data_IF_267321583666
#
_entry.id   IF_267321583666
#
_cell.length_a   1.000
_cell.length_b   1.000
_cell.length_c   1.000
_cell.angle_alpha   90.00
_cell.angle_beta   90.00
_cell.angle_gamma   90.00
#
_symmetry.space_group_name_H-M   'P 1'
#
loop_
_entity.id
_entity.type
_entity.pdbx_description
1 polymer ?
#
# COMPACT_ATOMS: atom_id res chain seq x y z
N UNK A 1 41.01 -71.08 10.69
CA UNK A 1 41.27 -69.83 10.13
C UNK A 1 39.89 -69.76 10.00
N UNK A 2 39.09 -69.11 11.23
CA UNK A 2 37.44 -68.46 11.01
C UNK A 2 37.85 -66.72 10.94
N UNK A 3 37.32 -66.60 9.74
CA UNK A 3 37.42 -65.39 9.24
C UNK A 3 36.38 -64.97 9.75
N UNK A 4 36.44 -63.91 11.00
CA UNK A 4 35.30 -62.76 11.49
C UNK A 4 34.65 -61.98 10.87
N UNK A 5 34.39 -62.25 9.73
CA UNK A 5 33.01 -60.92 9.04
C UNK A 5 32.37 -60.01 10.41
N UNK A 6 32.88 -59.17 9.90
CA UNK A 6 32.81 -57.54 10.98
C UNK A 6 31.36 -56.72 10.25
N UNK A 7 30.94 -57.35 10.53
CA UNK A 7 29.20 -56.72 10.41
C UNK A 7 29.16 -55.14 10.69
N UNK A 8 29.02 -54.36 9.51
CA UNK A 8 29.33 -53.25 9.78
C UNK A 8 28.23 -52.52 10.29
N UNK A 9 27.38 -52.09 11.48
CA UNK A 9 26.32 -51.78 12.05
C UNK A 9 26.44 -50.52 11.62
N UNK A 10 25.47 -50.90 10.34
CA UNK A 10 24.62 -49.02 9.92
C UNK A 10 23.88 -48.78 10.93
N UNK A 11 24.86 -47.72 11.92
CA UNK A 11 23.63 -46.86 12.55
C UNK A 11 22.97 -46.34 11.88
N UNK A 12 21.25 -46.57 12.32
CA UNK A 12 20.37 -45.74 11.68
C UNK A 12 20.17 -43.92 12.05
N UNK A 13 20.87 -43.32 11.25
CA UNK A 13 21.33 -41.89 12.10
C UNK A 13 19.87 -41.50 12.05
N UNK A 14 19.63 -40.64 13.33
CA UNK A 14 18.46 -40.03 13.67
C UNK A 14 17.97 -39.02 12.60
N UNK A 15 17.36 -39.14 11.43
CA UNK A 15 16.65 -38.02 11.02
C UNK A 15 15.99 -37.25 11.54
N UNK A 16 16.96 -36.27 11.13
CA UNK A 16 16.36 -34.97 12.09
C UNK A 16 14.56 -35.14 11.84
N UNK A 17 14.10 -34.42 12.80
CA UNK A 17 12.65 -34.23 13.06
C UNK A 17 12.17 -33.71 12.09
N UNK A 18 12.76 -32.25 11.73
CA UNK A 18 12.52 -31.38 10.24
C UNK A 18 13.56 -31.75 9.38
N UNK A 19 12.77 -31.75 7.96
CA UNK A 19 12.76 -31.58 6.78
C UNK A 19 12.88 -30.41 6.20
N UNK A 20 14.30 -29.80 6.29
CA UNK A 20 14.35 -28.01 6.02
C UNK A 20 14.47 -27.85 4.48
N UNK A 21 14.70 -28.85 3.42
CA UNK A 21 14.71 -29.00 2.31
C UNK A 21 12.96 -28.65 1.85
N UNK A 22 12.51 -29.67 2.45
CA UNK A 22 11.26 -30.09 1.73
C UNK A 22 10.23 -28.38 2.41
N UNK A 23 10.73 -27.94 3.53
CA UNK A 23 10.09 -26.86 4.03
C UNK A 23 10.45 -25.50 3.17
N UNK A 24 11.67 -25.80 2.46
CA UNK A 24 11.99 -24.74 1.90
C UNK A 24 11.35 -24.81 0.20
N UNK A 25 11.01 -26.15 -0.38
CA UNK A 25 10.43 -26.20 -1.44
C UNK A 25 9.72 -25.80 -1.39
N UNK A 26 8.36 -26.42 -0.31
CA UNK A 26 6.74 -25.87 -0.22
C UNK A 26 7.08 -24.25 -0.64
N UNK A 27 7.52 -23.28 0.49
CA UNK A 27 8.44 -22.10 0.57
C UNK A 27 8.22 -21.32 -0.87
N UNK A 28 9.15 -21.60 -1.60
CA UNK A 28 9.47 -21.32 -2.88
C UNK A 28 7.96 -21.69 -3.70
N UNK A 29 7.76 -22.83 -3.62
CA UNK A 29 6.59 -22.91 -4.66
C UNK A 29 5.53 -21.89 -4.13
N UNK A 30 5.18 -22.05 -3.02
CA UNK A 30 3.94 -21.16 -2.59
C UNK A 30 4.55 -19.57 -3.03
N UNK A 31 5.45 -18.83 -2.54
CA UNK A 31 5.84 -17.66 -3.16
C UNK A 31 6.19 -17.44 -4.60
N UNK A 32 6.53 -18.15 -5.61
CA UNK A 32 6.38 -18.49 -6.53
C UNK A 32 4.96 -18.16 -7.33
N UNK A 33 4.16 -19.21 -7.00
CA UNK A 33 2.17 -19.51 -7.49
C UNK A 33 2.09 -18.13 -6.79
N UNK A 34 1.70 -17.61 -5.67
CA UNK A 34 1.68 -16.06 -5.03
C UNK A 34 2.20 -14.74 -5.96
N UNK A 35 3.23 -15.07 -6.48
CA UNK A 35 3.52 -13.68 -7.82
C UNK A 35 3.04 -13.75 -8.92
N UNK A 36 2.71 -14.96 -9.28
CA UNK A 36 1.87 -15.34 -10.46
C UNK A 36 0.84 -15.16 -10.60
N UNK A 37 -0.14 -15.45 -9.94
CA UNK A 37 -1.50 -14.95 -9.49
C UNK A 37 -1.48 -13.22 -8.85
N UNK A 38 -0.96 -13.08 -8.45
CA UNK A 38 -0.51 -11.34 -8.09
C UNK A 38 -0.53 -11.00 -9.26
N UNK A 39 0.29 -10.79 -10.56
CA UNK A 39 0.59 -10.44 -11.77
C UNK A 39 -0.59 -10.91 -12.55
N UNK A 40 -1.18 -12.15 -12.72
CA UNK A 40 -2.50 -12.70 -13.33
C UNK A 40 -3.57 -11.02 -12.69
N UNK A 41 -3.73 -11.18 -11.24
CA UNK A 41 -4.53 -10.16 -10.68
C UNK A 41 -4.90 -8.94 -10.37
N UNK A 42 -3.43 -8.21 -11.33
CA UNK A 42 -3.67 -7.36 -11.20
C UNK A 42 -3.46 -6.84 -13.19
N UNK A 43 -3.12 -7.42 -14.12
CA UNK A 43 -3.61 -7.88 -14.97
C UNK A 43 -5.26 -7.40 -15.37
N UNK A 44 -5.90 -8.30 -14.72
CA UNK A 44 -7.40 -8.15 -14.76
C UNK A 44 -7.86 -6.95 -14.09
N UNK A 45 -7.24 -6.25 -12.87
CA UNK A 45 -7.24 -4.90 -12.53
C UNK A 45 -7.21 -4.24 -13.14
N UNK A 46 -6.31 -4.17 -14.01
CA UNK A 46 -5.80 -2.80 -14.85
C UNK A 46 -6.68 -2.65 -16.16
N UNK A 47 -7.34 -4.22 -16.35
CA UNK A 47 -7.95 -4.32 -17.48
C UNK A 47 -9.55 -4.05 -17.01
N UNK A 48 -10.08 -3.73 -16.01
CA UNK A 48 -11.27 -3.10 -15.32
C UNK A 48 -11.66 -1.41 -15.36
N UNK A 49 -10.21 -0.84 -15.31
CA UNK A 49 -10.07 0.46 -15.21
C UNK A 49 -10.30 1.04 -16.32
N UNK A 50 -10.99 2.15 -16.93
CA UNK A 50 -11.42 3.03 -17.68
C UNK A 50 -10.92 4.11 -17.45
N UNK A 51 -9.82 4.68 -18.50
CA UNK A 51 -9.81 6.72 -18.19
C UNK A 51 -11.13 6.94 -18.62
N UNK A 52 -12.04 7.08 -19.14
CA UNK A 52 -13.06 7.36 -19.67
C UNK A 52 -14.06 7.81 -18.45
N UNK A 53 -14.44 8.56 -18.52
CA UNK A 53 -15.45 9.28 -16.84
C UNK A 53 -16.70 8.32 -17.11
N UNK A 54 -16.91 7.45 -16.31
CA UNK A 54 -18.68 6.90 -15.83
C UNK A 54 -17.80 5.22 -16.42
N UNK A 55 -17.46 5.09 -17.13
CA UNK A 55 -16.62 3.79 -17.77
C UNK A 55 -15.49 2.97 -17.07
N UNK A 56 -16.14 1.62 -16.68
CA UNK A 56 -15.27 0.72 -16.13
C UNK A 56 -15.99 0.04 -14.50
N UNK A 57 -15.24 -0.48 -14.02
CA UNK A 57 -15.38 -1.14 -12.63
C UNK A 57 -15.51 -0.19 -11.71
N UNK A 58 -16.49 -0.19 -10.48
CA UNK A 58 -16.91 0.95 -9.64
C UNK A 58 -15.48 0.46 -8.34
N UNK A 59 -15.17 1.56 -7.50
CA UNK A 59 -14.18 1.28 -6.43
C UNK A 59 -14.60 -0.21 -5.91
N UNK A 60 -15.96 -0.02 -5.50
CA UNK A 60 -16.81 -1.27 -4.70
C UNK A 60 -16.60 -2.25 -5.07
N UNK A 61 -16.44 -2.97 -6.69
CA UNK A 61 -16.76 -3.79 -7.16
C UNK A 61 -15.03 -4.27 -7.27
N UNK A 62 -13.95 -2.84 -7.55
CA UNK A 62 -12.62 -3.40 -7.26
C UNK A 62 -12.42 -3.94 -6.42
N UNK A 63 -12.80 -3.26 -5.32
CA UNK A 63 -12.15 -3.85 -3.87
C UNK A 63 -12.61 -5.19 -3.79
N UNK A 64 -14.01 -5.35 -3.51
CA UNK A 64 -14.23 -7.00 -3.46
C UNK A 64 -13.59 -7.92 -4.54
N UNK A 65 -13.19 -7.79 -5.58
CA UNK A 65 -13.01 -8.25 -6.28
C UNK A 65 -11.16 -8.83 -6.00
N UNK A 66 -10.66 -7.86 -5.39
CA UNK A 66 -9.26 -7.48 -5.16
C UNK A 66 -9.15 -8.91 -3.99
N UNK A 67 -10.19 -8.61 -3.15
CA UNK A 67 -10.23 -9.35 -1.69
C UNK A 67 -10.35 -10.95 -1.84
N UNK A 68 -11.81 -11.02 -3.13
CA UNK A 68 -11.36 -12.58 -3.18
C UNK A 68 -10.53 -12.44 -4.13
N UNK A 69 -10.11 -12.22 -5.18
CA UNK A 69 -8.74 -12.98 -5.67
C UNK A 69 -7.41 -12.98 -4.85
N UNK A 70 -7.41 -12.10 -3.95
CA UNK A 70 -6.36 -12.56 -2.72
C UNK A 70 -6.38 -13.54 -1.85
N UNK A 71 -7.62 -13.82 -1.13
CA UNK A 71 -7.79 -14.89 -0.88
C UNK A 71 -7.84 -15.96 -1.47
N UNK A 72 -7.96 -15.99 -2.86
CA UNK A 72 -8.08 -17.25 -4.07
C UNK A 72 -6.70 -17.41 -3.81
N UNK A 73 -5.71 -16.59 -4.11
CA UNK A 73 -4.45 -16.39 -4.19
C UNK A 73 -3.39 -17.40 -2.84
N UNK A 74 -4.01 -16.66 -1.64
CA UNK A 74 -3.56 -17.50 -0.17
C UNK A 74 -4.06 -18.94 -0.21
N UNK A 75 -5.20 -19.38 -0.62
CA UNK A 75 -5.53 -20.47 -0.13
C UNK A 75 -4.85 -21.31 -1.36
N UNK A 76 -4.61 -21.35 -2.31
CA UNK A 76 -3.91 -22.09 -3.42
C UNK A 76 -2.71 -22.33 -3.51
N UNK A 77 -1.89 -21.25 -3.29
CA UNK A 77 -0.67 -21.03 -2.81
C UNK A 77 0.13 -22.19 -1.63
N UNK A 78 -0.84 -21.62 -0.62
CA UNK A 78 -0.43 -22.56 1.00
C UNK A 78 -1.03 -23.57 0.37
N UNK A 79 -2.13 -23.96 -0.59
CA UNK A 79 -2.20 -25.77 -0.77
C UNK A 79 -1.49 -26.30 -1.50
N UNK A 80 -0.42 -25.40 -2.37
CA UNK A 80 0.33 -26.33 -3.41
C UNK A 80 2.12 -26.39 -1.99
N UNK A 81 1.97 -24.98 -1.37
CA UNK A 81 3.53 -24.97 -0.93
C UNK A 81 2.99 -26.10 0.45
N UNK A 82 2.08 -26.44 1.13
CA UNK A 82 1.66 -27.26 2.34
C UNK A 82 1.81 -28.80 1.45
N UNK A 83 1.04 -29.05 0.57
CA UNK A 83 1.09 -30.02 0.02
C UNK A 83 2.77 -30.68 -0.91
N UNK A 84 3.53 -29.71 -1.10
CA UNK A 84 5.00 -30.35 -1.37
C UNK A 84 5.96 -30.10 -0.22
N UNK A 85 5.83 -29.52 0.83
CA UNK A 85 6.50 -29.89 2.48
C UNK A 85 6.39 -31.18 2.72
N UNK A 86 5.03 -31.70 2.75
CA UNK A 86 4.45 -33.09 3.22
C UNK A 86 5.01 -33.83 2.45
N UNK A 87 4.87 -33.99 0.83
CA UNK A 87 5.28 -34.85 -0.13
C UNK A 87 7.20 -35.40 -0.13
N UNK A 88 7.49 -34.34 0.15
CA UNK A 88 8.71 -34.57 -0.25
C UNK A 88 9.68 -34.01 0.99
N UNK A 89 9.35 -33.93 2.29
CA UNK A 89 9.83 -34.70 3.43
C UNK A 89 10.62 -35.86 3.54
N UNK A 90 11.69 -36.42 4.55
CA UNK A 90 12.30 -37.30 4.56
C UNK A 90 11.23 -38.51 5.20
N UNK A 91 11.11 -39.97 5.13
CA UNK A 91 10.58 -40.77 5.96
C UNK A 91 10.77 -41.51 7.50
N UNK A 92 10.03 -41.35 8.19
CA UNK A 92 10.17 -41.42 9.69
C UNK A 92 9.60 -42.95 9.47
N UNK A 93 10.15 -44.14 9.16
CA UNK A 93 9.84 -45.35 9.68
C UNK A 93 9.35 -45.86 10.86
N UNK A 94 10.34 -45.28 12.04
CA UNK A 94 10.59 -45.81 13.45
C UNK A 94 9.17 -44.80 14.12
N UNK A 95 8.37 -44.04 13.66
CA UNK A 95 7.71 -43.06 14.17
C UNK A 95 6.00 -43.77 14.27
N UNK A 96 5.48 -43.34 15.92
CA UNK A 96 4.02 -43.21 15.54
C UNK A 96 3.23 -42.34 14.47
N UNK A 97 2.23 -43.53 14.17
CA UNK A 97 1.56 -42.36 13.04
C UNK A 97 0.52 -40.81 13.96
N UNK A 98 0.66 -41.06 15.26
CA UNK A 98 0.27 -39.19 15.37
C UNK A 98 1.57 -38.80 15.80
N UNK A 99 2.63 -38.65 15.79
CA UNK A 99 4.22 -37.85 15.64
C UNK A 99 4.20 -37.70 14.11
N UNK A 100 3.74 -38.44 13.31
CA UNK A 100 3.81 -38.08 12.03
C UNK A 100 3.12 -37.41 11.28
N UNK A 101 1.92 -37.59 11.72
CA UNK A 101 0.58 -36.37 11.43
C UNK A 101 1.20 -34.83 11.93
N UNK A 102 1.80 -35.12 13.52
CA UNK A 102 2.44 -33.77 14.05
C UNK A 102 3.03 -33.34 13.26
N UNK A 103 4.22 -34.21 12.82
CA UNK A 103 5.49 -33.28 12.44
C UNK A 103 4.69 -33.14 10.59
N UNK A 104 3.73 -33.90 10.26
CA UNK A 104 3.32 -33.06 8.35
C UNK A 104 2.85 -31.84 8.61
N UNK A 105 1.81 -31.80 9.78
CA UNK A 105 1.26 -30.01 9.74
C UNK A 105 2.16 -29.40 10.83
N UNK A 106 3.14 -29.38 11.09
CA UNK A 106 4.55 -28.47 11.33
C UNK A 106 4.97 -27.95 10.03
N UNK A 107 5.61 -28.91 8.92
CA UNK A 107 6.14 -28.75 8.19
C UNK A 107 5.31 -28.05 7.13
N UNK A 108 4.16 -28.11 6.84
CA UNK A 108 2.74 -27.16 6.33
C UNK A 108 2.94 -25.89 6.94
N UNK A 109 2.80 -25.63 8.38
CA UNK A 109 3.01 -24.08 8.71
C UNK A 109 4.24 -23.65 9.01
N UNK A 110 5.40 -24.23 8.71
CA UNK A 110 6.62 -23.59 8.46
C UNK A 110 7.01 -23.13 7.12
N UNK A 111 6.44 -24.06 6.15
CA UNK A 111 6.42 -23.82 4.46
C UNK A 111 5.66 -22.44 4.44
N UNK A 112 4.48 -22.51 4.77
CA UNK A 112 3.72 -21.29 4.62
C UNK A 112 4.21 -20.02 5.72
N UNK A 113 5.37 -20.15 6.63
CA UNK A 113 5.17 -18.82 7.44
C UNK A 113 6.36 -18.68 6.78
N UNK A 114 7.23 -19.54 6.39
CA UNK A 114 8.69 -19.14 5.14
C UNK A 114 8.16 -18.14 3.72
N UNK A 115 7.13 -18.77 3.12
CA UNK A 115 6.75 -18.41 2.17
C UNK A 115 5.96 -17.07 2.17
N UNK A 116 5.27 -16.71 3.44
CA UNK A 116 4.39 -15.78 3.79
C UNK A 116 5.37 -14.24 4.54
N UNK A 117 6.55 -14.52 4.80
CA UNK A 117 7.86 -13.94 5.22
C UNK A 117 8.29 -13.52 3.93
N UNK A 118 9.02 -14.11 3.02
CA UNK A 118 9.69 -14.08 1.90
C UNK A 118 8.43 -13.22 0.86
N UNK A 119 7.05 -13.39 1.20
CA UNK A 119 6.14 -12.57 0.16
C UNK A 119 6.01 -11.23 0.69
N UNK A 120 6.19 -11.28 1.67
CA UNK A 120 5.81 -9.99 2.84
C UNK A 120 6.98 -9.17 2.19
N UNK A 121 8.50 -9.58 2.22
CA UNK A 121 9.58 -9.30 2.30
C UNK A 121 9.76 -8.33 0.56
N UNK A 122 9.63 -9.40 -0.48
CA UNK A 122 9.49 -8.80 -1.89
C UNK A 122 8.54 -7.81 -2.16
N UNK A 123 7.13 -8.09 -1.45
CA UNK A 123 6.45 -6.86 -1.98
C UNK A 123 6.84 -5.66 -0.85
N UNK A 124 7.19 -5.41 0.21
CA UNK A 124 7.74 -4.25 0.93
C UNK A 124 8.71 -4.19 0.16
N UNK A 125 9.79 -4.67 -0.31
CA UNK A 125 11.07 -4.06 -1.10
C UNK A 125 10.62 -3.60 -2.14
N UNK A 126 10.11 -4.08 -3.30
CA UNK A 126 9.28 -3.55 -4.54
C UNK A 126 8.56 -1.98 -4.08
N UNK A 127 7.70 -2.23 -3.26
CA UNK A 127 7.10 -0.57 -2.83
C UNK A 127 7.76 0.22 -2.15
N UNK A 128 8.88 -0.40 -1.56
CA UNK A 128 10.06 0.71 -1.06
C UNK A 128 11.08 1.48 -1.85
N UNK A 129 10.85 0.46 -2.86
CA UNK A 129 12.15 0.76 -4.26
C UNK A 129 11.37 1.84 -5.01
N UNK A 130 9.98 1.46 -4.69
CA UNK A 130 9.26 2.49 -6.20
C UNK A 130 9.38 4.51 -4.90
N UNK A 131 9.13 3.99 -4.28
CA UNK A 131 8.69 5.21 -2.91
C UNK A 131 9.99 5.74 -2.58
N UNK A 132 11.31 4.65 -2.72
CA UNK A 132 12.76 5.08 -2.20
C UNK A 132 13.69 6.10 -3.01
N UNK A 133 12.86 6.42 -4.28
CA UNK A 133 14.24 7.35 -4.60
C UNK A 133 13.80 8.81 -4.24
N UNK A 134 13.64 8.78 -3.43
CA UNK A 134 13.48 10.29 -2.33
C UNK A 134 13.03 10.62 -0.94
N UNK A 135 13.15 9.05 -0.01
CA UNK A 135 13.18 9.09 1.11
C UNK A 135 13.89 7.74 2.43
N UNK A 136 14.47 8.29 3.21
CA UNK A 136 14.69 7.40 3.97
C UNK A 136 13.96 6.36 4.51
N UNK A 137 13.58 5.20 4.48
CA UNK A 137 12.70 4.26 4.61
C UNK A 137 12.48 3.81 5.67
N UNK A 138 11.78 4.50 6.99
CA UNK A 138 11.59 3.76 8.24
C UNK A 138 10.11 2.88 8.25
N UNK A 139 10.40 1.75 8.45
CA UNK A 139 9.44 1.10 8.10
C UNK A 139 7.83 1.29 8.49
N UNK A 140 7.03 1.90 7.63
CA UNK A 140 5.55 2.20 8.07
C UNK A 140 4.63 1.93 6.64
N UNK A 141 4.33 0.37 6.43
CA UNK A 141 3.41 0.17 5.47
C UNK A 141 2.03 0.21 5.52
N UNK A 142 0.83 0.76 6.77
CA UNK A 142 0.15 1.58 6.76
C UNK A 142 0.34 2.61 6.77
N UNK A 143 1.81 3.69 7.38
CA UNK A 143 1.45 4.99 7.02
C UNK A 143 1.81 5.33 5.19
N UNK A 144 2.37 4.41 4.52
CA UNK A 144 2.64 4.64 2.89
C UNK A 144 1.42 5.47 2.28
N UNK A 145 0.15 4.61 2.55
CA UNK A 145 -0.93 5.34 1.48
C UNK A 145 -1.32 7.02 2.58
N UNK A 146 -1.06 7.18 3.65
CA UNK A 146 -1.24 8.29 4.85
C UNK A 146 -0.48 9.36 4.14
N UNK A 147 1.18 8.77 4.01
CA UNK A 147 2.37 9.87 3.38
C UNK A 147 1.78 9.82 1.72
N UNK A 148 1.70 9.17 1.07
CA UNK A 148 1.16 9.79 -0.23
C UNK A 148 0.00 11.10 -0.63
N UNK A 149 -0.77 10.29 0.60
CA UNK A 149 -2.27 11.49 0.45
C UNK A 149 -1.66 13.33 0.92
N UNK A 150 -0.48 12.47 2.19
CA UNK A 150 -0.34 14.25 2.74
C UNK A 150 0.72 14.90 1.84
N UNK A 151 1.62 14.20 1.03
CA UNK A 151 2.47 14.78 0.02
C UNK A 151 1.90 15.21 -1.29
N UNK A 152 0.54 14.64 -1.46
CA UNK A 152 -0.49 15.09 -2.56
C UNK A 152 -1.39 16.25 -1.90
N UNK A 153 -1.74 16.61 -0.61
CA UNK A 153 -2.61 17.60 -0.39
C UNK A 153 -1.35 18.66 0.05
N UNK A 154 0.07 18.75 -0.06
CA UNK A 154 0.98 19.99 0.43
C UNK A 154 0.94 20.22 -0.78
N UNK A 155 1.28 19.21 -1.93
CA UNK A 155 1.65 20.49 -3.76
C UNK A 155 0.20 21.03 -3.67
N UNK A 156 -0.86 20.54 -3.79
CA UNK A 156 -2.40 21.29 -4.26
C UNK A 156 -2.64 22.37 -2.89
N UNK A 157 -1.69 22.43 -1.99
CA UNK A 157 -2.14 24.10 -1.06
C UNK A 157 -1.56 24.92 -1.35
N UNK A 158 0.34 25.02 -1.73
CA UNK A 158 0.64 25.70 -2.80
C UNK A 158 -0.24 26.54 -3.84
N UNK A 159 -0.56 25.73 -4.63
CA UNK A 159 -1.20 25.96 -5.77
C UNK A 159 -2.44 27.02 -5.93
N UNK A 160 -3.04 26.26 -4.64
CA UNK A 160 -4.38 26.80 -4.34
C UNK A 160 -4.22 28.71 -4.34
N UNK A 161 -3.57 28.60 -3.13
CA UNK A 161 -3.30 30.11 -2.55
C UNK A 161 -2.67 31.48 -3.25
N UNK A 162 -1.88 30.64 -4.72
CA UNK A 162 -1.37 31.51 -5.32
C UNK A 162 -2.46 31.98 -6.36
N UNK A 163 -3.42 31.12 -6.67
CA UNK A 163 -4.81 31.43 -7.49
C UNK A 163 -5.45 32.62 -6.65
N UNK A 164 -5.61 32.50 -5.47
CA UNK A 164 -6.71 33.33 -4.79
C UNK A 164 -5.94 34.94 -4.38
N UNK A 165 -4.53 34.83 -4.55
CA UNK A 165 -3.77 36.02 -4.34
C UNK A 165 -3.74 36.53 -5.32
N UNK A 166 -3.21 35.90 -6.75
CA UNK A 166 -3.64 36.50 -8.05
C UNK A 166 -4.81 36.82 -8.34
N UNK A 167 -6.08 36.31 -7.88
CA UNK A 167 -7.52 37.06 -8.11
C UNK A 167 -7.40 38.39 -7.41
N UNK A 168 -6.58 38.86 -6.69
CA UNK A 168 -6.78 39.99 -5.85
C UNK A 168 -6.36 41.78 -7.33
N UNK A 169 -5.03 41.22 -8.05
CA UNK A 169 -4.66 41.50 -8.94
C UNK A 169 -4.97 41.92 -10.43
N UNK A 170 -6.11 41.08 -10.46
CA UNK A 170 -6.96 40.92 -11.79
C UNK A 170 -7.46 42.22 -12.17
N UNK A 171 -7.27 42.76 -13.68
CA UNK A 171 -7.77 43.98 -13.97
C UNK A 171 -9.65 43.70 -14.66
N UNK A 172 -10.24 44.58 -13.47
CA UNK A 172 -11.76 44.82 -14.46
C UNK A 172 -11.70 44.85 -15.79
N UNK A 173 -11.22 45.88 -15.92
CA UNK A 173 -11.27 46.33 -17.46
C UNK A 173 -9.86 45.21 -18.16
N UNK A 174 -9.92 44.48 -18.89
CA UNK A 174 -8.86 44.15 -19.96
C UNK A 174 -8.13 44.78 -21.14
N UNK A 175 -7.39 45.50 -20.57
CA UNK A 175 -6.60 45.85 -20.93
C UNK A 175 -5.84 45.46 -22.43
N UNK A 176 -5.86 45.58 -23.70
CA UNK A 176 -5.82 44.37 -24.57
C UNK A 176 -4.01 44.01 -24.44
N UNK A 177 -3.70 42.54 -23.85
CA UNK A 177 -2.70 42.41 -23.77
C UNK A 177 -1.43 42.11 -24.94
N UNK A 178 -0.68 43.63 -25.03
CA UNK A 178 0.22 43.72 -26.01
C UNK A 178 1.36 42.33 -25.59
N UNK A 179 1.19 41.89 -27.14
CA UNK A 179 1.79 40.46 -27.58
C UNK A 179 3.12 40.45 -26.38
N UNK A 180 3.29 39.56 -25.48
CA UNK A 180 4.87 39.62 -25.12
C UNK A 180 5.06 40.43 -23.69
N UNK A 181 4.10 40.44 -22.77
CA UNK A 181 4.59 41.39 -21.73
C UNK A 181 3.99 40.12 -20.40
N UNK A 182 5.31 39.77 -19.70
CA UNK A 182 4.95 39.40 -18.14
C UNK A 182 4.68 40.10 -17.05
N UNK A 183 3.32 39.77 -16.61
CA UNK A 183 3.43 40.62 -15.42
C UNK A 183 4.66 41.40 -14.69
N UNK A 184 4.06 42.71 -14.30
CA UNK A 184 5.27 43.63 -14.01
C UNK A 184 5.87 43.02 -13.05
N UNK A 185 7.25 42.98 -12.56
CA UNK A 185 8.06 42.55 -11.26
C UNK A 185 7.34 42.51 -10.28
N UNK A 186 6.47 43.97 -10.08
CA UNK A 186 5.87 44.52 -8.85
C UNK A 186 4.39 44.19 -8.62
N UNK A 187 3.45 43.13 -9.51
CA UNK A 187 2.45 42.47 -9.18
C UNK A 187 2.57 41.11 -8.66
N UNK A 188 3.91 40.69 -9.19
CA UNK A 188 4.15 38.96 -8.41
C UNK A 188 4.60 39.24 -7.25
N UNK A 189 5.61 40.47 -6.75
CA UNK A 189 6.03 40.80 -5.52
C UNK A 189 4.91 41.17 -4.83
N UNK A 190 3.82 41.77 -4.82
CA UNK A 190 2.55 42.08 -4.49
C UNK A 190 1.94 41.02 -4.28
N UNK A 191 1.54 39.97 -5.08
CA UNK A 191 1.05 38.53 -4.74
C UNK A 191 1.79 37.61 -3.74
N UNK A 192 3.05 37.82 -3.92
CA UNK A 192 3.40 36.77 -2.93
C UNK A 192 3.47 37.20 -1.60
N UNK A 193 3.49 38.91 -1.18
CA UNK A 193 2.96 39.52 -0.29
C UNK A 193 1.81 39.26 0.51
N UNK A 194 0.53 39.78 -0.46
CA UNK A 194 -0.58 39.21 -0.01
C UNK A 194 -0.66 37.87 0.34
N UNK A 195 0.00 37.10 0.08
CA UNK A 195 -0.26 35.38 0.33
C UNK A 195 0.39 34.96 1.54
N UNK A 196 1.35 35.91 2.42
CA UNK A 196 1.83 36.32 3.26
C UNK A 196 1.41 36.38 4.65
N UNK A 197 0.79 37.59 3.96
CA UNK A 197 -0.28 38.66 5.18
C UNK A 197 -1.50 37.36 5.43
N UNK A 198 -2.30 36.96 4.37
CA UNK A 198 -2.98 35.87 4.06
C UNK A 198 -3.06 34.75 5.07
N UNK A 199 -1.78 33.97 5.02
CA UNK A 199 -1.28 32.92 5.74
C UNK A 199 -0.91 32.82 7.39
N UNK A 200 -0.97 34.51 7.70
CA UNK A 200 -0.79 34.98 9.01
C UNK A 200 -1.98 34.77 9.58
N UNK A 201 -3.00 35.47 9.07
CA UNK A 201 -4.38 36.28 8.97
C UNK A 201 -5.16 34.71 9.68
N UNK A 202 -4.83 33.66 8.60
CA UNK A 202 -5.94 32.54 8.98
C UNK A 202 -5.29 32.23 10.00
N UNK A 203 -4.12 32.24 10.54
CA UNK A 203 -3.40 31.67 11.51
C UNK A 203 -3.92 32.01 13.02
N UNK A 204 -4.03 33.66 12.84
CA UNK A 204 -4.51 34.35 14.18
C UNK A 204 -5.95 34.32 13.96
N UNK A 205 -6.99 33.83 13.09
CA UNK A 205 -8.37 33.60 12.54
C UNK A 205 -9.08 34.50 12.20
N UNK A 206 -7.92 35.85 11.79
CA UNK A 206 -9.00 37.23 11.35
C UNK A 206 -8.09 37.99 10.94
N UNK A 207 -8.70 38.61 9.51
CA UNK A 207 -7.51 39.66 8.85
C UNK A 207 -7.54 41.40 9.53
N UNK A 208 -6.79 41.66 10.15
CA UNK A 208 -6.45 42.73 10.84
C UNK A 208 -6.92 44.06 10.27
N UNK A 209 -7.75 44.77 10.77
CA UNK A 209 -7.77 46.14 9.66
C UNK A 209 -6.73 46.46 9.23
N UNK A 210 -5.18 46.73 10.02
CA UNK A 210 -4.69 47.25 9.55
C UNK A 210 -4.14 46.64 8.41
N UNK A 211 -3.97 45.05 7.98
CA UNK A 211 -3.72 44.34 7.11
C UNK A 211 -4.63 44.29 6.00
N UNK A 212 -5.85 44.56 6.27
CA UNK A 212 -6.91 45.30 5.65
C UNK A 212 -6.81 46.48 4.04
N UNK A 213 -6.47 47.38 5.07
CA UNK A 213 -6.63 49.15 4.69
C UNK A 213 -4.95 48.65 3.94
N UNK A 214 -3.89 48.58 4.26
CA UNK A 214 -2.28 48.22 3.96
C UNK A 214 -2.46 47.81 2.38
N UNK A 215 -3.12 46.18 2.31
CA UNK A 215 -3.37 45.28 1.11
C UNK A 215 -4.52 46.02 0.16
N UNK A 216 -5.57 46.49 0.59
CA UNK A 216 -6.48 47.71 -0.17
C UNK A 216 -5.74 48.77 -0.73
N UNK A 217 -4.19 49.42 -0.18
CA UNK A 217 -3.89 50.42 -1.00
C UNK A 217 -2.75 49.56 -1.84
N UNK A 218 -2.04 48.19 -1.34
CA UNK A 218 -1.50 47.86 -2.84
C UNK A 218 -2.20 46.93 -3.92
N UNK A 219 -3.71 46.67 -3.73
CA UNK A 219 -4.06 46.70 -4.72
C UNK A 219 -4.60 47.40 -5.52
N UNK A 220 -5.04 48.81 -4.90
CA UNK A 220 -5.27 49.77 -5.65
C UNK A 220 -4.25 50.63 -6.61
N UNK A 221 -3.03 50.26 -6.57
CA UNK A 221 -1.42 50.75 -6.89
C UNK A 221 -1.70 49.97 -8.01
N UNK A 222 -1.88 48.44 -7.83
CA UNK A 222 -1.88 47.47 -9.13
C UNK A 222 -3.15 47.48 -9.94
N UNK A 223 -4.18 47.92 -9.62
CA UNK A 223 -5.26 47.84 -10.43
C UNK A 223 -6.12 48.98 -10.97
N UNK A 224 -7.22 48.92 -11.54
CA UNK A 224 -8.01 50.22 -11.81
C UNK A 224 -9.21 50.22 -10.60
N UNK A 225 -8.87 50.03 -9.42
CA UNK A 225 -9.54 49.92 -8.27
C UNK A 225 -9.68 51.36 -7.48
N UNK A 226 -10.79 51.97 -6.87
CA UNK A 226 -10.63 53.00 -5.56
C UNK A 226 -10.19 52.21 -4.59
N UNK A 227 -9.43 52.72 -3.70
CA UNK A 227 -9.01 52.21 -2.22
C UNK A 227 -10.42 51.23 -1.35
N UNK A 228 -11.64 52.31 -1.47
CA UNK A 228 -12.62 51.04 -0.93
C UNK A 228 -12.94 49.92 -1.80
N UNK A 229 -13.17 49.98 -3.06
CA UNK A 229 -12.97 48.92 -3.70
C UNK A 229 -12.33 47.76 -3.78
N UNK A 230 -11.13 48.37 -3.63
CA UNK A 230 -10.06 47.19 -3.54
C UNK A 230 -10.28 46.30 -2.08
N UNK A 231 -10.30 47.38 -0.69
CA UNK A 231 -10.50 46.69 0.65
C UNK A 231 -11.63 45.82 0.26
N UNK A 232 -12.84 46.36 -0.24
CA UNK A 232 -13.84 45.20 -0.32
C UNK A 232 -13.53 44.11 -0.93
N UNK A 233 -12.22 43.92 -2.20
CA UNK A 233 -11.94 42.84 -2.65
C UNK A 233 -11.08 41.62 -1.58
N UNK A 234 -10.47 42.66 -0.94
CA UNK A 234 -9.13 42.20 -0.12
C UNK A 234 -10.41 41.45 0.86
N UNK A 235 -11.29 41.89 1.41
CA UNK A 235 -12.08 40.96 2.59
C UNK A 235 -12.81 40.07 1.80
N UNK A 236 -13.38 40.64 0.61
CA UNK A 236 -13.77 39.35 0.13
C UNK A 236 -13.22 37.76 -0.44
N UNK A 237 -12.02 38.52 -1.03
CA UNK A 237 -11.26 36.82 -1.45
C UNK A 237 -10.27 36.39 -0.13
N UNK A 238 -10.08 37.29 0.78
CA UNK A 238 -9.59 36.54 2.31
C UNK A 238 -10.87 35.80 2.67
N UNK A 239 -12.30 36.22 2.63
CA UNK A 239 -13.28 35.24 2.98
C UNK A 239 -13.60 33.48 1.99
N UNK A 240 -13.38 33.87 1.06
CA UNK A 240 -13.35 33.09 0.06
C UNK A 240 -11.93 31.91 0.23
N UNK A 241 -11.22 32.47 0.79
CA UNK A 241 -9.82 31.92 0.90
C UNK A 241 -9.88 31.01 1.71
N UNK A 242 -10.46 31.44 3.29
CA UNK A 242 -11.08 30.72 4.62
C UNK A 242 -12.15 29.68 4.26
N UNK A 243 -12.71 29.90 3.60
CA UNK A 243 -13.91 29.04 3.04
C UNK A 243 -13.23 27.83 2.55
N UNK A 244 -12.77 27.95 1.46
CA UNK A 244 -12.03 27.11 0.57
C UNK A 244 -11.03 26.37 1.67
N UNK A 245 -10.41 26.78 2.21
CA UNK A 245 -9.46 26.19 3.05
C UNK A 245 -10.47 25.20 4.37
N UNK A 246 -11.84 25.60 4.78
CA UNK A 246 -12.25 24.77 5.62
C UNK A 246 -12.96 23.32 4.88
N UNK A 247 -13.45 23.43 3.23
CA UNK A 247 -13.82 23.21 2.73
C UNK A 247 -12.73 21.91 2.49
N UNK A 248 -11.51 21.79 1.70
CA UNK A 248 -10.54 21.76 1.79
C UNK A 248 -10.05 20.38 3.11
N UNK A 249 -10.24 21.30 4.15
CA UNK A 249 -10.32 20.46 5.28
C UNK A 249 -10.96 19.69 5.56
N UNK A 250 -12.47 19.78 5.44
CA UNK A 250 -13.63 18.77 5.76
C UNK A 250 -13.45 17.60 4.36
N UNK A 251 -13.14 17.80 3.74
CA UNK A 251 -12.56 17.11 2.59
C UNK A 251 -11.33 16.19 2.94
N UNK A 252 -10.37 16.62 3.30
CA UNK A 252 -9.52 15.66 4.18
C UNK A 252 -9.57 15.09 4.98
N UNK A 253 -10.61 15.46 6.13
CA UNK A 253 -10.91 14.47 6.90
C UNK A 253 -11.74 13.71 6.87
N UNK A 254 -12.60 13.36 5.52
CA UNK A 254 -13.31 12.51 5.00
C UNK A 254 -12.89 11.62 4.34
N UNK A 255 -11.89 12.36 3.67
CA UNK A 255 -10.95 11.05 2.79
C UNK A 255 -10.22 10.45 3.92
N UNK A 256 -9.72 10.92 4.75
CA UNK A 256 -8.32 10.36 5.56
C UNK A 256 -9.52 8.85 6.35
N UNK A 257 -10.94 9.19 6.76
CA UNK A 257 -11.77 8.62 7.63
C UNK A 257 -12.30 7.24 6.96
N UNK A 258 -12.39 7.58 5.06
CA UNK A 258 -12.32 6.58 4.70
C UNK A 258 -11.44 5.86 4.75
N UNK A 259 -10.17 6.22 3.82
CA UNK A 259 -9.03 5.24 4.09
C UNK A 259 -8.64 4.55 5.23
N UNK A 260 -8.89 5.02 6.77
CA UNK A 260 -8.64 4.46 7.95
C UNK A 260 -9.92 2.94 7.91
N UNK A 261 -10.76 3.30 7.87
CA UNK A 261 -12.09 2.23 7.31
C UNK A 261 -11.77 0.82 6.46
N UNK A 262 -11.16 1.69 5.31
CA UNK A 262 -10.31 0.88 4.76
C UNK A 262 -9.73 -0.02 4.80
N UNK A 263 -8.71 0.25 5.45
CA UNK A 263 -7.34 -0.15 6.04
C UNK A 263 -7.92 -1.32 6.99
N UNK A 264 -8.24 -1.03 8.17
CA UNK A 264 -9.69 -1.29 8.86
C UNK A 264 -9.89 -3.09 8.54
N UNK A 265 -10.92 -2.72 7.84
CA UNK A 265 -11.66 -3.73 6.85
C UNK A 265 -10.32 -4.73 6.12
N UNK A 266 -9.39 -4.09 5.27
CA UNK A 266 -8.09 -4.48 5.06
C UNK A 266 -7.95 -5.66 5.75
N UNK A 267 -6.97 -5.03 6.93
CA UNK A 267 -6.08 -5.83 7.64
C UNK A 267 -6.69 -6.75 8.60
N UNK A 268 -8.20 -6.59 8.85
CA UNK A 268 -9.20 -7.95 9.44
C UNK A 268 -9.48 -9.07 8.49
N UNK A 269 -9.15 -8.51 6.89
CA UNK A 269 -9.74 -9.85 5.71
C UNK A 269 -8.40 -10.52 5.49
N UNK A 270 -6.94 -9.54 5.55
CA UNK A 270 -6.05 -10.25 5.38
C UNK A 270 -5.39 -10.90 6.40
N UNK A 271 -5.90 -10.76 8.14
CA UNK A 271 -5.40 -11.65 8.73
C UNK A 271 -6.08 -13.27 9.21
N UNK A 272 -7.54 -13.47 8.24
CA UNK A 272 -8.38 -14.35 8.27
C UNK A 272 -8.20 -14.95 7.34
N UNK A 273 -7.16 -14.26 6.31
CA UNK A 273 -7.16 -15.30 4.72
C UNK A 273 -5.58 -15.55 5.32
N UNK A 274 -4.67 -15.11 6.16
CA UNK A 274 -3.43 -15.75 6.35
C UNK A 274 -3.75 -16.79 7.16
N UNK A 275 -4.72 -16.59 8.09
CA UNK A 275 -5.38 -17.55 9.20
C UNK A 275 -5.66 -18.90 8.10
N UNK A 276 -6.45 -18.54 7.26
CA UNK A 276 -6.71 -19.78 6.57
C UNK A 276 -5.59 -20.21 5.69
N UNK A 277 -4.95 -19.83 5.30
CA UNK A 277 -3.61 -20.25 4.78
C UNK A 277 -3.02 -21.10 5.88
N UNK A 278 -2.73 -20.59 7.15
CA UNK A 278 -1.58 -21.39 8.03
C UNK A 278 -2.32 -22.27 7.83
N UNK A 279 -3.78 -22.77 8.47
CA UNK A 279 -4.40 -24.18 8.46
C UNK A 279 -4.13 -25.10 7.28
N UNK A 280 -5.02 -24.43 6.04
CA UNK A 280 -4.66 -25.29 4.55
C UNK A 280 -3.04 -25.77 4.29
N UNK A 281 -2.10 -24.61 4.83
CA UNK A 281 -1.10 -25.71 4.36
C UNK A 281 -0.65 -26.95 5.25
N UNK A 282 -0.73 -26.81 6.34
CA UNK A 282 -0.77 -27.36 7.70
C UNK A 282 -1.60 -28.63 7.24
N UNK A 283 -2.99 -28.75 6.67
CA UNK A 283 -3.60 -30.06 6.09
C UNK A 283 -3.24 -30.30 4.82
N UNK A 284 -2.87 -29.35 3.88
CA UNK A 284 -2.48 -30.19 2.72
C UNK A 284 -1.04 -31.28 2.80
N UNK A 285 -0.50 -30.69 3.87
CA UNK A 285 1.10 -31.23 4.01
C UNK A 285 0.84 -32.93 4.74
N UNK A 286 -0.36 -32.69 5.44
CA UNK A 286 -0.96 -34.41 5.72
C UNK A 286 -1.19 -34.68 4.50
N UNK A 287 -1.85 -34.29 3.79
CA UNK A 287 -1.75 -35.71 2.37
C UNK A 287 -1.00 -35.57 1.32
N UNK A 288 -0.04 -34.75 1.47
CA UNK A 288 0.97 -34.60 0.82
C UNK A 288 2.34 -35.51 1.35
N UNK A 289 2.27 -35.95 2.58
CA UNK A 289 2.66 -36.77 3.79
C UNK A 289 2.45 -38.55 3.62
N UNK A 290 1.29 -38.80 3.91
CA UNK A 290 0.44 -39.76 3.16
C UNK A 290 0.60 -40.50 2.21
N UNK A 291 1.03 -39.66 1.10
CA UNK A 291 0.48 -40.10 -0.38
C UNK A 291 2.31 -40.69 -0.77
N UNK A 292 3.15 -39.89 0.08
CA UNK A 292 4.66 -40.24 0.20
C UNK A 292 4.98 -41.47 0.87
N UNK A 293 4.41 -41.71 1.56
CA UNK A 293 4.20 -42.94 2.68
C UNK A 293 3.73 -44.04 2.14
N UNK A 294 3.03 -44.00 1.30
CA UNK A 294 2.04 -45.45 0.03
C UNK A 294 3.09 -45.63 -0.26
N UNK A 295 3.89 -44.61 -1.13
CA UNK A 295 4.48 -45.02 -2.78
C UNK A 295 5.60 -45.76 -1.90
N UNK A 296 6.27 -45.31 -0.48
CA UNK A 296 7.12 -46.40 0.28
C UNK A 296 7.10 -47.68 -0.05
N UNK A 297 5.73 -48.00 0.93
CA UNK A 297 4.95 -49.24 1.17
C UNK A 297 5.26 -50.22 0.05
N UNK A 298 4.54 -49.67 -1.45
CA UNK A 298 4.42 -50.35 -2.44
C UNK A 298 5.84 -51.18 -3.11
N UNK A 299 6.66 -50.17 -2.53
CA UNK A 299 8.14 -50.64 -3.22
C UNK A 299 8.85 -51.87 -2.58
N UNK A 300 8.41 -51.67 -0.69
CA UNK A 300 8.93 -52.47 -0.27
C UNK A 300 8.38 -54.31 -0.40
N UNK A 301 7.17 -53.96 -0.78
CA UNK A 301 6.50 -55.58 -1.39
C UNK A 301 6.49 -55.85 -2.63
N UNK A 302 7.34 -55.31 -3.66
CA UNK A 302 7.51 -55.66 -4.80
C UNK A 302 8.76 -55.84 -5.08
#
# INVERSE_FOLDING_TARGET
MIESTTAYRVHPGHGAGVSWGAIFAGALAAASLSLILLLLGAGFGFSAISPWANEGASAKTMGISAILWLTLTQVVAAAVGGYLAGRLRAHWATVHGDEVFFRDTAHGFLAWSVATLLSATLVLGAVGGILGAGAKVGVNVASGAASAATSVAAASQEDWMSYYTDSLFRSVDPVPAADGMTPPSDTAQAGMEAGRIFTSSIAQGQLSEDDKQYLGQVVAQNTNLTTVQAEARVQETYARTVQALQQAEEQARATADTAKKAAAWTSLWMFIALLCGAFIASLTATFGGRQRDQVTYSRDLG
#
